data_IF_146790638809
#
_entry.id   IF_146790638809
#
_cell.length_a   1.000
_cell.length_b   1.000
_cell.length_c   1.000
_cell.angle_alpha   90.00
_cell.angle_beta   90.00
_cell.angle_gamma   90.00
#
_symmetry.space_group_name_H-M   'P 1'
#
loop_
_entity.id
_entity.type
_entity.pdbx_description
1 polymer ?
#
# COMPACT_ATOMS: atom_id res chain seq x y z
N UNK A 1 5.65 19.39 37.65
CA UNK A 1 4.54 20.25 38.30
C UNK A 1 5.60 21.46 38.71
N UNK A 2 4.55 22.77 38.24
CA UNK A 2 5.70 23.86 38.82
C UNK A 2 4.79 24.60 40.18
N UNK A 3 5.83 24.43 40.80
CA UNK A 3 5.19 25.46 42.40
C UNK A 3 4.74 26.66 41.81
N UNK A 4 3.53 27.22 42.51
CA UNK A 4 2.78 28.12 42.42
C UNK A 4 3.30 29.34 43.30
N UNK A 5 4.37 28.92 43.64
CA UNK A 5 5.36 30.61 44.02
C UNK A 5 6.39 31.09 42.96
N UNK A 6 6.87 30.09 41.77
CA UNK A 6 7.56 30.61 40.84
C UNK A 6 5.88 31.45 39.45
N UNK A 7 5.13 31.15 39.44
CA UNK A 7 4.36 31.25 38.88
C UNK A 7 4.01 32.85 38.83
N UNK A 8 3.83 32.97 40.28
CA UNK A 8 3.70 34.63 41.00
C UNK A 8 4.73 35.44 40.61
N UNK A 9 5.69 35.28 41.20
CA UNK A 9 6.93 35.88 40.84
C UNK A 9 7.34 36.09 39.13
N UNK A 10 6.75 35.45 38.37
CA UNK A 10 6.63 35.57 36.83
C UNK A 10 5.31 36.23 35.99
N UNK A 11 4.49 36.67 36.89
CA UNK A 11 3.64 37.82 36.69
C UNK A 11 3.76 38.80 36.90
N UNK A 12 4.70 38.96 37.79
CA UNK A 12 5.41 40.28 38.30
C UNK A 12 6.75 40.78 37.21
N UNK A 13 7.13 39.88 36.56
CA UNK A 13 8.59 40.11 35.76
C UNK A 13 8.49 40.80 34.78
N UNK A 14 9.09 41.91 33.94
CA UNK A 14 9.38 42.39 32.78
C UNK A 14 8.61 42.08 31.30
N UNK A 15 7.87 42.58 30.44
CA UNK A 15 7.70 41.85 29.90
C UNK A 15 8.77 41.06 28.57
N UNK A 16 9.94 41.33 29.08
CA UNK A 16 10.97 40.58 28.53
C UNK A 16 11.29 38.77 28.69
N UNK A 17 11.30 38.82 30.03
CA UNK A 17 11.48 37.53 30.80
C UNK A 17 9.86 36.81 30.58
N UNK A 18 8.57 37.55 30.87
CA UNK A 18 7.57 36.54 30.03
C UNK A 18 7.43 36.21 28.98
N UNK A 19 7.72 37.07 28.14
CA UNK A 19 8.12 36.57 26.50
C UNK A 19 9.26 35.17 26.44
N UNK A 20 10.46 35.48 26.63
CA UNK A 20 10.82 33.98 27.29
C UNK A 20 10.54 32.70 27.62
N UNK A 21 9.96 32.92 28.81
CA UNK A 21 9.25 31.70 29.43
C UNK A 21 7.95 31.41 28.55
N UNK A 22 7.28 31.99 27.89
CA UNK A 22 6.13 31.77 27.44
C UNK A 22 7.03 30.75 26.31
N UNK A 23 7.61 31.66 25.52
CA UNK A 23 8.50 31.04 24.19
C UNK A 23 9.53 29.67 24.80
N UNK A 24 9.71 29.52 25.51
CA UNK A 24 10.23 28.44 26.13
C UNK A 24 9.15 27.04 26.52
N UNK A 25 8.49 27.30 27.20
CA UNK A 25 6.86 26.76 27.73
C UNK A 25 6.41 26.23 25.87
N UNK A 26 6.19 26.88 25.24
CA UNK A 26 5.85 27.04 23.91
C UNK A 26 6.62 26.15 23.06
N UNK A 27 8.02 26.04 22.93
CA UNK A 27 9.19 24.99 22.92
C UNK A 27 9.23 23.46 23.60
N UNK A 28 8.78 23.92 24.88
CA UNK A 28 8.47 22.58 25.86
C UNK A 28 7.49 21.89 25.39
N UNK A 29 6.12 22.45 25.01
CA UNK A 29 4.79 21.95 24.48
C UNK A 29 5.29 21.40 23.15
N UNK A 30 6.09 22.18 21.94
CA UNK A 30 6.29 21.77 21.05
C UNK A 30 6.76 20.46 20.73
N UNK A 31 7.95 19.79 22.07
CA UNK A 31 8.73 18.86 22.00
C UNK A 31 7.91 18.17 22.67
N UNK A 32 7.02 18.27 23.47
CA UNK A 32 5.90 16.78 23.88
C UNK A 32 5.11 16.88 23.41
N UNK A 33 4.61 17.41 22.12
CA UNK A 33 3.61 17.13 20.99
C UNK A 33 4.42 16.52 19.51
N UNK A 34 5.74 16.24 19.27
CA UNK A 34 6.76 14.96 18.81
C UNK A 34 6.58 13.80 19.32
N UNK A 35 5.39 13.40 19.79
CA UNK A 35 4.78 12.30 19.41
C UNK A 35 4.89 11.92 18.18
N UNK A 36 5.40 11.18 17.32
CA UNK A 36 5.45 11.24 15.99
C UNK A 36 4.19 10.22 15.48
N UNK A 37 3.05 11.20 14.82
CA UNK A 37 1.69 10.32 14.84
C UNK A 37 2.30 9.51 14.16
N UNK A 38 1.77 7.99 14.16
CA UNK A 38 2.12 7.12 13.50
C UNK A 38 1.62 7.27 12.00
N UNK A 39 2.70 7.26 10.96
CA UNK A 39 2.50 7.67 9.51
C UNK A 39 1.49 5.68 9.29
N UNK A 40 0.51 6.34 9.24
CA UNK A 40 -0.46 4.83 8.60
C UNK A 40 -0.14 4.10 7.42
N UNK A 41 0.73 5.22 6.69
CA UNK A 41 0.51 4.91 5.18
C UNK A 41 1.67 3.70 4.84
N UNK A 42 3.01 4.31 6.08
CA UNK A 42 4.13 3.44 6.11
C UNK A 42 3.77 2.23 6.83
N UNK A 43 2.87 1.97 7.97
CA UNK A 43 2.35 1.11 8.22
C UNK A 43 1.89 0.13 7.78
N UNK A 44 1.12 -0.05 7.00
CA UNK A 44 0.16 -0.43 6.05
C UNK A 44 1.21 -1.14 5.07
N UNK A 45 2.03 -0.38 4.39
CA UNK A 45 3.40 -0.78 2.59
C UNK A 45 4.20 -2.44 4.19
N UNK A 46 4.35 -1.17 4.94
CA UNK A 46 5.28 -2.64 6.04
C UNK A 46 4.23 -3.80 6.50
N UNK A 47 2.95 -4.04 6.49
CA UNK A 47 2.13 -5.28 6.26
C UNK A 47 2.03 -6.00 5.03
N UNK A 48 2.28 -5.37 3.93
CA UNK A 48 2.66 -5.91 2.42
C UNK A 48 3.41 -6.83 2.54
N UNK A 49 2.91 -8.03 1.86
CA UNK A 49 3.71 -9.09 1.45
C UNK A 49 4.93 -8.95 0.74
N UNK A 50 6.05 -9.42 1.38
CA UNK A 50 7.44 -8.88 0.22
C UNK A 50 7.39 -10.55 -0.58
N UNK A 51 7.73 -9.86 -1.80
CA UNK A 51 8.41 -11.21 -2.64
C UNK A 51 9.86 -11.14 -2.91
N UNK A 52 10.34 -12.49 -2.53
CA UNK A 52 11.68 -12.37 -2.85
C UNK A 52 12.08 -12.85 -4.00
N UNK A 53 13.47 -13.01 -4.47
CA UNK A 53 13.75 -13.73 -5.77
C UNK A 53 14.01 -15.18 -5.48
N UNK A 54 13.65 -16.00 -6.52
CA UNK A 54 13.59 -16.98 -6.63
C UNK A 54 15.12 -17.67 -6.58
N UNK A 55 15.20 -19.00 -5.81
CA UNK A 55 16.62 -19.67 -5.48
C UNK A 55 17.67 -19.90 -6.45
N UNK A 56 16.71 -20.00 -7.80
CA UNK A 56 17.63 -19.78 -8.89
C UNK A 56 18.41 -18.73 -9.20
N UNK A 57 17.71 -17.59 -9.27
CA UNK A 57 18.39 -16.28 -9.69
C UNK A 57 19.19 -15.40 -8.12
N UNK A 58 19.17 -16.30 -7.09
CA UNK A 58 20.33 -15.87 -6.05
C UNK A 58 21.78 -15.89 -5.82
N UNK A 59 22.40 -16.99 -6.81
CA UNK A 59 23.39 -17.72 -7.35
C UNK A 59 24.61 -16.03 -7.88
N UNK A 60 25.58 -16.42 -7.56
CA UNK A 60 26.44 -15.16 -7.62
C UNK A 60 27.19 -14.93 -8.92
N UNK A 61 27.10 -16.22 -9.73
CA UNK A 61 27.65 -16.16 -11.23
C UNK A 61 26.36 -14.96 -12.27
N UNK A 62 25.23 -15.69 -11.47
CA UNK A 62 23.70 -14.68 -12.35
C UNK A 62 23.59 -13.34 -11.88
N UNK A 63 23.58 -13.11 -10.55
CA UNK A 63 24.06 -11.94 -9.86
C UNK A 63 25.01 -10.61 -10.58
N UNK A 64 26.05 -11.51 -10.45
CA UNK A 64 27.46 -10.81 -11.33
C UNK A 64 27.11 -10.47 -13.05
N UNK A 65 26.24 -11.34 -13.77
CA UNK A 65 26.16 -11.53 -15.46
C UNK A 65 25.29 -10.08 -15.53
N UNK A 66 23.70 -10.36 -14.31
CA UNK A 66 22.81 -9.35 -14.37
C UNK A 66 23.12 -7.95 -14.60
N UNK A 67 24.14 -7.91 -13.42
CA UNK A 67 25.26 -6.61 -12.94
C UNK A 67 25.56 -6.05 -14.18
N UNK A 68 26.32 -6.74 -14.54
CA UNK A 68 26.75 -6.41 -16.02
C UNK A 68 25.81 -6.09 -17.33
N UNK A 69 24.71 -7.00 -17.52
CA UNK A 69 23.68 -6.41 -18.34
C UNK A 69 23.33 -5.05 -18.18
N UNK A 70 23.10 -4.52 -16.78
CA UNK A 70 22.61 -3.45 -16.26
C UNK A 70 23.90 -2.06 -16.21
N UNK A 71 25.22 -2.84 -16.88
CA UNK A 71 26.07 -1.82 -17.19
C UNK A 71 25.92 -0.73 -17.90
N UNK A 72 25.93 1.01 -17.80
CA UNK A 72 24.96 2.05 -18.54
C UNK A 72 23.65 1.88 -19.38
N UNK A 73 22.75 1.00 -18.30
CA UNK A 73 21.37 1.08 -18.51
C UNK A 73 20.61 2.75 -17.17
N UNK A 74 20.43 3.25 -18.18
CA UNK A 74 19.37 4.20 -17.10
C UNK A 74 17.93 3.86 -16.73
N UNK A 75 17.82 3.81 -15.15
CA UNK A 75 16.60 3.19 -14.75
C UNK A 75 15.65 5.48 -14.56
N UNK A 76 14.19 4.63 -14.72
CA UNK A 76 13.43 5.88 -14.74
C UNK A 76 12.82 5.92 -13.74
N UNK A 77 12.01 6.45 -12.84
CA UNK A 77 10.78 6.29 -11.41
C UNK A 77 9.98 7.20 -12.01
N UNK A 78 9.86 8.12 -13.19
CA UNK A 78 8.94 9.09 -13.64
C UNK A 78 7.98 8.54 -14.81
N UNK A 79 7.06 8.12 -14.92
CA UNK A 79 6.12 7.23 -15.91
C UNK A 79 6.73 8.20 -17.32
N UNK A 80 6.55 9.31 -17.24
CA UNK A 80 6.69 10.27 -18.06
C UNK A 80 7.68 10.29 -19.06
N UNK A 81 8.99 9.94 -18.68
CA UNK A 81 9.64 9.25 -19.35
C UNK A 81 10.26 8.29 -20.33
N UNK A 82 9.00 7.24 -20.06
CA UNK A 82 8.81 6.12 -20.80
C UNK A 82 8.51 6.40 -22.36
N UNK A 83 9.07 5.78 -23.67
CA UNK A 83 8.88 5.69 -24.46
C UNK A 83 7.36 5.14 -24.89
N UNK A 84 6.48 5.42 -25.29
CA UNK A 84 5.58 4.94 -25.92
C UNK A 84 5.55 3.21 -26.68
N UNK A 85 4.67 2.59 -26.92
CA UNK A 85 4.91 1.05 -27.17
C UNK A 85 5.77 0.54 -27.05
N UNK A 86 6.70 0.63 -26.03
CA UNK A 86 8.22 0.19 -25.30
C UNK A 86 7.75 -0.94 -24.33
N UNK A 87 7.97 -1.91 -24.11
CA UNK A 87 7.67 -2.45 -22.76
C UNK A 87 9.51 -1.79 -22.15
N UNK A 88 8.92 -1.71 -20.72
CA UNK A 88 9.78 -1.68 -19.54
C UNK A 88 9.45 -2.74 -19.09
N UNK A 89 10.69 -3.35 -18.08
CA UNK A 89 10.35 -3.96 -17.05
C UNK A 89 10.33 -3.10 -15.73
N UNK A 90 9.34 -3.30 -14.48
CA UNK A 90 8.56 -2.64 -13.32
C UNK A 90 9.22 -2.94 -12.33
N UNK A 91 10.16 -2.53 -10.82
CA UNK A 91 9.47 -2.94 -9.33
C UNK A 91 8.76 -2.19 -8.94
N UNK A 92 7.97 -2.42 -7.78
CA UNK A 92 7.69 -1.57 -6.69
C UNK A 92 8.52 -2.38 -5.17
N UNK A 93 9.32 -1.59 -5.05
CA UNK A 93 9.88 -1.40 -3.71
C UNK A 93 9.62 -1.37 -2.26
N UNK A 94 9.44 -2.21 -1.51
CA UNK A 94 9.52 -2.13 -0.35
C UNK A 94 8.74 -0.59 0.30
N UNK A 95 9.39 0.35 -0.12
CA UNK A 95 9.20 1.77 0.62
C UNK A 95 8.61 2.75 -0.86
N UNK A 96 7.71 1.80 -1.59
CA UNK A 96 6.25 2.01 -2.53
C UNK A 96 6.81 3.12 -4.02
N UNK A 97 8.56 2.72 -3.87
CA UNK A 97 8.87 3.21 -5.06
C UNK A 97 8.67 2.70 -6.28
N UNK A 98 8.55 3.08 -7.43
CA UNK A 98 8.15 2.67 -8.53
C UNK A 98 9.94 2.86 -9.91
N UNK A 99 10.62 1.55 -10.07
CA UNK A 99 11.34 1.43 -11.05
C UNK A 99 11.49 1.10 -12.29
N UNK A 100 11.39 1.53 -13.63
CA UNK A 100 11.32 0.94 -14.95
C UNK A 100 12.89 0.85 -15.35
N UNK A 101 13.20 -0.50 -16.32
CA UNK A 101 14.17 -0.59 -17.24
C UNK A 101 13.69 -0.74 -18.47
N UNK A 102 14.05 -0.23 -19.57
CA UNK A 102 13.76 -1.05 -20.84
C UNK A 102 13.94 -2.63 -20.90
N UNK A 103 12.91 -3.28 -21.39
CA UNK A 103 13.14 -5.08 -21.62
C UNK A 103 14.38 -5.48 -21.91
N UNK A 104 15.18 -4.99 -22.79
CA UNK A 104 15.78 -5.02 -24.12
C UNK A 104 16.91 -4.16 -23.76
N UNK A 105 18.50 -4.10 -23.43
CA UNK A 105 20.06 -3.14 -23.72
C UNK A 105 20.68 -3.61 -24.59
N UNK A 106 20.45 -2.79 -26.26
CA UNK A 106 21.78 -3.08 -26.72
C UNK A 106 21.33 -4.99 -26.99
N UNK A 107 20.11 -5.72 -27.45
CA UNK A 107 19.30 -6.81 -27.62
C UNK A 107 20.03 -8.10 -26.47
N UNK A 108 20.54 -7.54 -25.80
CA UNK A 108 20.66 -8.28 -24.13
C UNK A 108 18.99 -7.90 -23.53
N UNK A 109 17.95 -8.68 -22.97
CA UNK A 109 17.02 -9.31 -22.10
C UNK A 109 17.49 -8.49 -20.99
N UNK A 110 17.08 -7.70 -20.51
CA UNK A 110 17.33 -7.50 -19.07
C UNK A 110 16.22 -8.28 -18.33
N UNK A 111 16.41 -8.50 -17.29
CA UNK A 111 16.00 -9.19 -15.66
C UNK A 111 16.13 -7.68 -14.62
N UNK A 112 14.58 -8.82 -13.68
CA UNK A 112 14.33 -7.84 -12.70
C UNK A 112 14.58 -7.82 -11.27
N UNK A 113 15.95 -8.91 -11.25
CA UNK A 113 17.17 -8.90 -10.30
C UNK A 113 17.92 -8.35 -10.37
N UNK A 114 18.66 -8.00 -11.50
CA UNK A 114 19.79 -6.51 -11.55
C UNK A 114 18.80 -5.22 -11.07
N UNK A 115 17.32 -4.95 -12.24
CA UNK A 115 16.58 -3.91 -11.77
C UNK A 115 16.39 -3.81 -10.00
N UNK A 116 16.44 -4.27 -9.64
CA UNK A 116 16.14 -4.08 -8.10
C UNK A 116 17.46 -4.08 -7.49
N UNK A 117 18.58 -4.46 -7.85
CA UNK A 117 19.87 -4.02 -6.99
C UNK A 117 20.02 -2.95 -7.64
N UNK A 118 20.75 -2.38 -9.02
CA UNK A 118 20.75 -1.22 -9.63
C UNK A 118 19.41 -0.17 -8.92
N UNK A 119 18.28 0.10 -9.00
CA UNK A 119 17.69 0.67 -8.21
C UNK A 119 17.81 0.86 -6.96
N UNK A 120 18.08 0.10 -6.03
CA UNK A 120 18.43 -0.01 -4.07
C UNK A 120 19.97 0.11 -4.75
N UNK A 121 20.56 0.31 -5.26
CA UNK A 121 22.11 0.53 -5.17
C UNK A 121 22.74 -0.31 -4.28
N UNK A 122 22.72 -1.78 -4.59
CA UNK A 122 23.05 -3.17 -4.03
C UNK A 122 24.29 -3.35 -4.25
N UNK A 123 25.44 -3.27 -3.87
CA UNK A 123 26.56 -3.71 -4.53
C UNK A 123 26.97 -5.08 -3.99
N UNK A 124 27.01 -6.07 -4.71
CA UNK A 124 27.48 -7.98 -4.49
C UNK A 124 26.36 -8.29 -3.26
N UNK A 125 25.42 -8.31 -3.36
CA UNK A 125 24.36 -9.00 -2.33
C UNK A 125 23.19 -9.72 -3.31
N UNK A 126 22.32 -9.89 -2.33
CA UNK A 126 21.46 -10.79 -2.55
C UNK A 126 20.39 -9.72 -3.42
N UNK A 127 19.88 -10.21 -4.07
CA UNK A 127 18.74 -9.34 -4.79
C UNK A 127 17.82 -9.18 -3.65
N UNK A 128 17.21 -7.94 -3.31
CA UNK A 128 16.44 -7.55 -2.29
C UNK A 128 15.19 -8.04 -2.93
N UNK A 129 13.82 -7.84 -1.89
CA UNK A 129 12.50 -8.40 -2.02
C UNK A 129 12.09 -7.03 -2.61
N UNK A 130 10.65 -7.42 -3.12
CA UNK A 130 10.17 -6.25 -3.71
C UNK A 130 8.52 -6.85 -3.20
N UNK A 131 7.96 -5.44 -3.43
CA UNK A 131 6.53 -5.53 -3.31
C UNK A 131 5.89 -6.16 -4.63
N UNK A 132 6.70 -5.65 -5.52
CA UNK A 132 5.83 -6.36 -6.89
C UNK A 132 7.04 -6.55 -8.09
N UNK A 133 7.01 -7.05 -8.93
CA UNK A 133 7.79 -6.71 -10.38
C UNK A 133 7.11 -7.58 -11.38
N UNK A 134 7.41 -7.25 -12.47
CA UNK A 134 6.39 -7.39 -14.17
C UNK A 134 6.62 -5.94 -14.97
N UNK A 135 6.30 -6.25 -16.27
CA UNK A 135 6.18 -5.76 -17.03
C UNK A 135 5.66 -4.28 -17.47
N UNK A 136 5.28 -2.95 -18.07
CA UNK A 136 4.52 -2.34 -17.95
C UNK A 136 4.67 -1.43 -19.63
N UNK A 137 3.71 -1.34 -19.98
CA UNK A 137 3.66 -0.25 -21.34
C UNK A 137 2.99 0.70 -21.42
N UNK A 138 3.68 1.78 -21.99
CA UNK A 138 2.85 2.92 -21.66
C UNK A 138 2.27 3.07 -23.24
N UNK A 139 1.05 3.60 -23.60
CA UNK A 139 0.56 4.34 -23.92
C UNK A 139 -0.41 5.37 -24.11
N UNK A 140 -0.59 5.87 -25.69
CA UNK A 140 -1.06 7.31 -25.04
C UNK A 140 -2.92 7.15 -26.66
N UNK A 141 -3.63 7.29 -25.88
CA UNK A 141 -4.85 6.99 -26.57
C UNK A 141 -5.37 8.69 -27.10
N UNK A 142 -5.59 9.08 -28.46
CA UNK A 142 -6.47 10.65 -28.37
C UNK A 142 -7.81 9.98 -29.20
N UNK A 143 -8.31 10.79 -27.93
CA UNK A 143 -9.82 10.70 -27.74
C UNK A 143 -10.52 11.94 -29.11
N UNK A 144 -11.13 11.67 -29.76
CA UNK A 144 -11.55 13.25 -31.04
C UNK A 144 -12.06 14.21 -29.67
N UNK A 145 -11.88 15.32 -29.83
CA UNK A 145 -12.13 16.20 -28.66
C UNK A 145 -12.14 16.00 -26.84
N UNK A 146 -11.32 15.16 -26.64
CA UNK A 146 -11.06 14.98 -24.82
C UNK A 146 -8.95 14.80 -25.19
N UNK A 147 -9.41 15.27 -23.57
CA UNK A 147 -7.93 15.30 -23.30
C UNK A 147 -7.15 14.06 -23.95
N UNK A 148 -6.08 14.24 -23.68
CA UNK A 148 -4.84 12.92 -24.24
C UNK A 148 -4.78 12.00 -22.68
N UNK A 149 -5.83 10.85 -23.43
CA UNK A 149 -5.67 9.98 -21.78
C UNK A 149 -4.41 9.02 -22.20
N UNK A 150 -3.55 9.35 -20.91
CA UNK A 150 -2.33 8.15 -20.60
C UNK A 150 -2.46 6.76 -20.13
N UNK A 151 -1.96 5.84 -20.67
CA UNK A 151 -2.57 4.45 -19.63
C UNK A 151 -1.40 3.53 -20.13
N UNK A 152 -1.67 3.36 -18.44
CA UNK A 152 -0.21 2.12 -18.61
C UNK A 152 -1.22 1.05 -18.14
N UNK A 153 -0.57 -0.01 -19.18
CA UNK A 153 -0.96 -1.25 -18.60
C UNK A 153 0.32 -2.08 -17.95
N UNK A 154 -0.25 -2.89 -16.77
CA UNK A 154 0.62 -3.76 -16.34
C UNK A 154 0.24 -5.22 -16.31
N UNK A 155 1.40 -6.18 -16.51
CA UNK A 155 1.33 -7.49 -15.74
C UNK A 155 1.91 -7.60 -14.63
N UNK A 156 1.71 -8.39 -13.19
CA UNK A 156 1.91 -8.26 -12.63
C UNK A 156 2.85 -9.84 -12.34
N UNK A 157 3.37 -10.25 -13.25
CA UNK A 157 4.34 -11.52 -13.43
C UNK A 157 5.43 -11.25 -13.05
N UNK A 158 6.74 -11.44 -12.69
CA UNK A 158 7.74 -11.90 -12.80
C UNK A 158 8.17 -13.19 -13.29
N UNK A 159 9.28 -13.11 -13.90
CA UNK A 159 9.87 -14.64 -14.23
C UNK A 159 11.29 -15.12 -12.98
N UNK A 160 11.46 -13.73 -12.32
CA UNK A 160 12.33 -13.80 -10.58
C UNK A 160 11.89 -13.94 -9.94
N UNK A 161 10.69 -13.43 -9.12
CA UNK A 161 9.52 -13.21 -8.25
C UNK A 161 8.73 -13.92 -8.92
N UNK A 162 8.26 -14.23 -7.38
CA UNK A 162 6.49 -15.01 -7.56
C UNK A 162 6.05 -14.31 -6.67
N UNK A 163 5.04 -13.63 -7.46
CA UNK A 163 3.48 -12.88 -6.99
C UNK A 163 2.75 -14.21 -7.05
N UNK A 164 1.83 -14.46 -6.15
CA UNK A 164 0.88 -15.22 -6.22
C UNK A 164 0.11 -14.54 -6.19
N UNK A 165 -1.31 -15.23 -6.70
CA UNK A 165 -2.42 -14.11 -7.14
C UNK A 165 -3.22 -13.24 -5.44
N UNK A 166 -2.34 -13.55 -4.51
CA UNK A 166 -2.46 -13.00 -3.11
C UNK A 166 -1.62 -11.50 -3.06
N UNK A 167 -0.86 -11.15 -3.87
CA UNK A 167 0.05 -10.44 -3.42
C UNK A 167 -1.08 -9.35 -4.33
N UNK A 168 -1.49 -8.95 -5.29
CA UNK A 168 -2.09 -8.27 -6.33
C UNK A 168 -3.04 -6.62 -5.72
N UNK A 169 -3.82 -7.26 -5.09
CA UNK A 169 -4.64 -6.14 -4.25
C UNK A 169 -3.07 -4.95 -3.49
N UNK A 170 -2.13 -5.37 -2.73
CA UNK A 170 -1.26 -4.62 -2.35
C UNK A 170 -0.38 -3.49 -3.19
N UNK A 171 -0.10 -4.49 -4.29
CA UNK A 171 0.56 -3.64 -5.34
C UNK A 171 -0.31 -2.63 -6.28
N UNK A 172 -1.59 -3.30 -6.18
CA UNK A 172 -2.46 -1.64 -6.58
C UNK A 172 -3.05 -0.68 -5.80
N UNK A 173 -2.52 -0.66 -4.81
CA UNK A 173 -3.05 0.86 -3.58
C UNK A 173 -1.50 1.05 -3.95
N UNK A 174 -0.56 0.93 -3.83
CA UNK A 174 0.96 1.62 -4.27
C UNK A 174 0.63 2.05 -5.72
N UNK A 175 0.81 1.76 -7.01
CA UNK A 175 0.25 1.82 -7.99
C UNK A 175 -0.82 2.84 -8.18
N UNK A 176 -1.67 2.78 -7.58
CA UNK A 176 -2.90 4.04 -7.16
C UNK A 176 -3.06 4.78 -6.97
N UNK A 177 -1.76 5.28 -5.67
CA UNK A 177 -1.16 5.88 -4.86
C UNK A 177 -0.08 6.82 -5.97
N UNK A 178 0.19 6.32 -6.59
CA UNK A 178 1.67 6.84 -7.05
C UNK A 178 1.46 7.49 -8.70
N UNK A 179 -0.08 7.09 -9.14
CA UNK A 179 -0.18 7.04 -10.47
C UNK A 179 -1.25 7.56 -10.96
N UNK A 180 -2.50 7.47 -10.37
CA UNK A 180 -3.62 7.45 -10.64
C UNK A 180 -4.20 9.13 -11.46
N UNK A 181 -3.38 10.44 -10.61
CA UNK A 181 -4.09 11.68 -10.94
C UNK A 181 -3.88 12.01 -12.47
N UNK A 182 -2.33 10.83 -13.13
CA UNK A 182 -1.83 11.34 -14.63
C UNK A 182 -2.47 10.12 -15.35
N UNK A 183 -2.44 8.76 -15.03
CA UNK A 183 -3.04 7.59 -15.84
C UNK A 183 -4.31 6.89 -15.64
N UNK A 184 -4.69 6.19 -16.49
CA UNK A 184 -5.44 5.34 -16.04
C UNK A 184 -4.31 3.95 -16.60
N UNK A 185 -5.02 3.07 -15.26
CA UNK A 185 -4.27 1.97 -15.01
C UNK A 185 -4.94 0.80 -15.44
N UNK A 186 -4.31 0.17 -16.04
CA UNK A 186 -4.87 -1.55 -16.75
C UNK A 186 -3.70 -2.94 -16.18
N UNK A 187 -4.26 -3.74 -15.90
CA UNK A 187 -4.08 -4.92 -15.64
C UNK A 187 -4.22 -6.55 -15.93
N UNK A 188 -3.15 -6.80 -16.51
CA UNK A 188 -3.36 -7.99 -17.34
C UNK A 188 -3.43 -9.36 -15.98
N UNK A 189 -4.91 -9.55 -16.10
CA UNK A 189 -5.12 -10.53 -15.33
C UNK A 189 -5.26 -11.50 -15.90
N UNK A 190 -4.23 -12.58 -15.69
CA UNK A 190 -3.79 -13.85 -16.76
C UNK A 190 -4.74 -14.93 -15.43
N UNK A 191 -5.43 -16.01 -15.98
CA UNK A 191 -6.01 -17.42 -15.15
C UNK A 191 -4.79 -17.51 -14.37
N UNK A 192 -5.34 -17.75 -13.16
CA UNK A 192 -4.39 -18.16 -12.02
C UNK A 192 -3.42 -19.48 -12.25
N UNK A 193 -3.34 -20.13 -13.32
CA UNK A 193 -2.38 -21.22 -13.78
C UNK A 193 -1.64 -20.42 -14.56
N UNK A 194 -1.61 -19.69 -15.24
CA UNK A 194 -0.55 -19.38 -16.40
C UNK A 194 -0.15 -17.96 -15.97
N UNK A 195 1.02 -17.83 -15.21
CA UNK A 195 2.24 -17.14 -15.36
C UNK A 195 2.67 -16.29 -16.71
N UNK A 196 1.94 -14.84 -17.32
CA UNK A 196 2.03 -14.57 -18.36
C UNK A 196 3.53 -14.18 -18.38
N UNK A 197 4.63 -14.73 -19.49
CA UNK A 197 6.08 -14.45 -19.49
C UNK A 197 6.17 -13.63 -20.38
N UNK A 198 4.68 -13.06 -20.81
CA UNK A 198 4.78 -12.02 -21.93
C UNK A 198 3.46 -10.72 -21.49
N UNK A 199 3.80 -9.35 -21.53
CA UNK A 199 2.78 -8.38 -22.08
C UNK A 199 1.82 -8.74 -22.75
N UNK A 200 0.86 -8.77 -22.61
CA UNK A 200 -0.28 -8.35 -24.13
C UNK A 200 -1.24 -7.70 -23.45
N UNK A 201 -1.50 -6.60 -23.39
CA UNK A 201 -2.55 -4.93 -23.33
C UNK A 201 -3.76 -5.25 -23.58
N UNK A 202 -4.20 -6.75 -24.40
CA UNK A 202 -5.32 -6.24 -25.06
C UNK A 202 -5.96 -7.26 -24.47
N UNK A 203 -5.57 -8.59 -23.08
CA UNK A 203 -6.24 -8.83 -22.10
C UNK A 203 -5.86 -8.12 -20.80
N UNK A 204 -5.87 -6.69 -20.86
CA UNK A 204 -5.95 -6.17 -19.58
C UNK A 204 -6.93 -5.21 -19.31
N UNK A 205 -7.18 -5.50 -18.09
CA UNK A 205 -8.88 -4.88 -18.05
C UNK A 205 -8.63 -3.75 -16.39
N UNK A 206 -9.35 -2.64 -17.16
CA UNK A 206 -9.12 -1.56 -16.75
C UNK A 206 -9.30 -1.90 -15.03
N UNK A 207 -8.43 -1.12 -14.33
CA UNK A 207 -8.40 -0.96 -12.75
C UNK A 207 -9.44 0.24 -12.48
N UNK A 208 -10.44 -0.14 -11.39
CA UNK A 208 -11.40 1.01 -10.64
C UNK A 208 -10.57 1.37 -9.81
N UNK A 209 -9.80 2.47 -10.09
CA UNK A 209 -8.90 3.16 -9.14
C UNK A 209 -9.89 3.66 -7.62
N UNK A 210 -10.74 3.95 -7.46
CA UNK A 210 -11.92 4.27 -7.15
C UNK A 210 -11.77 3.02 -5.61
N UNK A 211 -12.24 2.18 -6.26
CA UNK A 211 -12.35 1.12 -5.33
C UNK A 211 -11.10 0.77 -4.52
N UNK A 212 -9.94 0.46 -5.36
CA UNK A 212 -8.48 0.37 -4.96
C UNK A 212 -8.22 1.54 -3.78
N UNK A 213 -8.41 2.29 -4.03
CA UNK A 213 -8.33 3.87 -3.23
C UNK A 213 -9.74 3.94 -1.97
N UNK A 214 -10.70 3.40 -2.07
CA UNK A 214 -11.67 3.04 -1.02
C UNK A 214 -11.44 1.81 -0.07
N UNK A 215 -10.74 1.11 -0.70
CA UNK A 215 -10.17 -0.42 -0.01
C UNK A 215 -9.21 -0.03 0.70
N UNK A 216 -7.93 0.47 0.40
CA UNK A 216 -6.60 1.06 1.11
C UNK A 216 -7.21 2.38 2.43
N UNK A 217 -8.18 3.00 2.10
CA UNK A 217 -8.96 4.29 3.06
C UNK A 217 -9.23 3.34 4.17
N UNK A 218 -9.71 2.50 3.80
CA UNK A 218 -10.54 1.23 5.27
C UNK A 218 -9.49 1.19 5.87
N UNK A 219 -8.64 0.27 4.88
CA UNK A 219 -7.50 -0.52 5.67
C UNK A 219 -6.41 0.39 6.61
N UNK A 220 -6.20 2.02 6.28
CA UNK A 220 -6.00 3.24 6.88
C UNK A 220 -6.85 3.24 8.02
N UNK A 221 -7.90 3.80 8.26
CA UNK A 221 -8.73 3.60 8.78
C UNK A 221 -9.39 2.84 10.06
N UNK A 222 -9.21 1.35 9.81
CA UNK A 222 -9.00 0.27 10.67
C UNK A 222 -7.72 0.12 11.77
N UNK A 223 -6.26 0.67 11.02
CA UNK A 223 -5.39 0.64 11.60
C UNK A 223 -5.24 1.80 12.62
N UNK A 224 -5.78 2.87 12.28
CA UNK A 224 -6.28 4.40 13.48
C UNK A 224 -7.24 3.94 14.31
N UNK A 225 -8.04 3.70 13.78
CA UNK A 225 -8.88 2.60 15.12
C UNK A 225 -8.54 1.74 16.29
N UNK A 226 -7.54 0.70 15.29
CA UNK A 226 -6.51 0.30 16.49
C UNK A 226 -5.48 0.59 17.35
N UNK A 227 -4.60 1.93 17.03
CA UNK A 227 -3.57 2.77 17.50
C UNK A 227 -4.77 3.25 18.61
N UNK A 228 -5.76 3.94 18.39
CA UNK A 228 -6.36 5.10 19.15
C UNK A 228 -7.16 4.55 20.07
N UNK A 229 -6.90 2.77 20.43
CA UNK A 229 -7.53 2.31 21.40
C UNK A 229 -6.58 1.75 22.51
N UNK A 230 -6.97 1.34 23.65
CA UNK A 230 -6.75 0.32 24.35
C UNK A 230 -6.52 -1.62 23.97
N UNK A 231 -5.37 -1.61 23.93
CA UNK A 231 -5.41 -2.77 23.59
C UNK A 231 -5.97 -4.24 23.85
N UNK A 232 -6.93 -3.93 25.12
CA UNK A 232 -8.17 -4.70 25.93
C UNK A 232 -9.07 -3.80 25.23
N UNK A 233 -9.87 -3.12 24.66
CA UNK A 233 -10.63 -2.65 23.88
C UNK A 233 -11.61 -3.93 22.95
N UNK A 234 -12.54 -4.02 23.41
CA UNK A 234 -12.89 -5.39 22.69
C UNK A 234 -13.03 -5.23 20.89
N UNK A 235 -14.39 -3.99 20.70
CA UNK A 235 -13.53 -3.85 19.28
C UNK A 235 -11.87 -3.39 18.43
N UNK A 236 -10.98 -3.21 19.68
CA UNK A 236 -9.53 -3.66 18.99
C UNK A 236 -9.31 -5.07 17.97
N UNK A 237 -9.67 -6.02 18.68
CA UNK A 237 -9.64 -7.39 18.15
C UNK A 237 -10.07 -7.36 17.12
N UNK A 238 -11.44 -7.19 16.85
CA UNK A 238 -12.31 -6.90 15.85
C UNK A 238 -12.09 -6.23 14.58
N UNK A 239 -11.90 -5.02 14.65
CA UNK A 239 -11.21 -4.19 14.02
C UNK A 239 -9.82 -5.20 12.93
N UNK A 240 -8.33 -5.19 13.76
CA UNK A 240 -7.40 -6.40 13.72
C UNK A 240 -8.04 -7.32 12.92
N UNK A 241 -9.01 -8.17 13.36
CA UNK A 241 -9.39 -9.42 12.33
C UNK A 241 -10.03 -8.92 10.82
N UNK A 242 -10.78 -7.95 10.81
CA UNK A 242 -11.24 -7.75 9.84
C UNK A 242 -10.07 -7.01 9.02
N UNK A 243 -9.16 -5.88 9.53
CA UNK A 243 -7.86 -5.33 8.50
C UNK A 243 -6.92 -6.74 8.08
N UNK A 244 -7.00 -7.55 9.24
CA UNK A 244 -6.16 -9.05 8.33
C UNK A 244 -6.30 -10.19 7.63
N UNK A 245 -7.99 -9.74 7.74
CA UNK A 245 -9.02 -10.11 6.32
C UNK A 245 -9.03 -9.93 4.81
N UNK A 246 -8.66 -8.26 4.85
CA UNK A 246 -8.45 -7.53 3.98
C UNK A 246 -7.26 -7.40 3.60
N UNK A 247 -6.24 -7.15 4.17
CA UNK A 247 -4.87 -7.32 4.22
C UNK A 247 -4.08 -8.34 3.97
N UNK A 248 -3.93 -9.11 2.46
CA UNK A 248 -3.27 -10.18 2.39
C UNK A 248 -1.92 -9.66 2.62
N UNK A 249 -1.99 -10.21 3.46
CA UNK A 249 -0.97 -10.78 4.70
C UNK A 249 1.02 -10.51 4.17
N UNK A 250 1.56 -9.67 4.40
CA UNK A 250 2.91 -10.10 4.52
C UNK A 250 3.18 -10.84 5.77
N UNK A 251 4.71 -11.08 5.64
CA UNK A 251 5.39 -12.26 6.77
C UNK A 251 5.03 -12.28 8.11
N UNK A 252 4.32 -11.35 8.51
CA UNK A 252 3.55 -10.88 9.99
C UNK A 252 2.51 -11.58 10.27
N UNK A 253 1.51 -11.75 8.88
CA UNK A 253 0.52 -11.87 9.25
C UNK A 253 0.03 -12.98 8.71
N UNK A 254 0.54 -14.40 8.50
CA UNK A 254 0.96 -15.26 8.19
C UNK A 254 -0.45 -16.79 9.02
N UNK A 255 -1.33 -16.06 9.39
CA UNK A 255 -2.49 -16.58 9.82
C UNK A 255 -3.84 -16.47 8.67
N UNK A 256 -4.05 -17.89 8.84
CA UNK A 256 -5.43 -17.97 7.51
C UNK A 256 -6.28 -16.98 7.99
N UNK A 257 -7.21 -16.18 7.67
CA UNK A 257 -8.15 -15.18 8.15
C UNK A 257 -8.99 -16.06 9.15
N UNK A 258 -9.04 -15.39 10.51
CA UNK A 258 -10.01 -16.03 11.29
C UNK A 258 -10.98 -15.71 11.46
N UNK A 259 -12.24 -16.51 11.17
CA UNK A 259 -13.52 -15.66 10.74
C UNK A 259 -14.39 -15.35 12.56
N UNK A 260 -14.81 -14.35 11.92
CA UNK A 260 -15.47 -13.36 13.34
C UNK A 260 -16.88 -14.34 13.96
N UNK A 261 -16.48 -14.67 15.06
CA UNK A 261 -17.08 -14.97 15.93
C UNK A 261 -18.45 -13.96 15.95
N UNK A 262 -19.74 -15.18 16.29
CA UNK A 262 -21.13 -13.78 16.62
C UNK A 262 -21.08 -13.19 17.59
N UNK A 263 -20.09 -13.34 18.95
CA UNK A 263 -19.87 -12.13 19.66
C UNK A 263 -18.99 -11.31 19.16
N UNK A 264 -18.05 -11.54 18.50
CA UNK A 264 -17.33 -10.87 17.52
C UNK A 264 -18.02 -9.68 16.60
N UNK A 265 -19.27 -10.05 15.71
CA UNK A 265 -20.24 -9.63 15.33
C UNK A 265 -21.12 -8.26 15.61
N UNK A 266 -21.61 -8.83 16.96
CA UNK A 266 -22.47 -8.36 17.99
C UNK A 266 -21.44 -7.15 18.56
N UNK A 267 -20.08 -7.66 19.00
CA UNK A 267 -19.35 -6.21 19.34
C UNK A 267 -19.04 -5.34 18.35
N UNK A 268 -18.85 -5.87 17.16
CA UNK A 268 -18.39 -4.86 15.75
C UNK A 268 -20.06 -4.00 15.59
N UNK A 269 -20.92 -4.63 15.68
CA UNK A 269 -22.09 -3.86 15.42
C UNK A 269 -22.41 -2.79 16.85
N UNK A 270 -22.29 -3.00 18.02
CA UNK A 270 -22.48 -2.16 18.97
C UNK A 270 -21.65 -1.04 19.60
N UNK A 271 -20.61 -1.05 18.60
CA UNK A 271 -19.24 -0.62 18.63
C UNK A 271 -19.48 0.95 17.52
N UNK A 272 -19.97 1.85 18.07
CA UNK A 272 -20.86 3.09 17.52
C UNK A 272 -19.60 3.52 15.96
N UNK A 273 -18.37 3.52 16.59
CA UNK A 273 -17.25 4.44 16.10
C UNK A 273 -16.51 2.83 14.67
N UNK A 274 -16.44 1.91 15.35
CA UNK A 274 -15.92 0.99 14.56
C UNK A 274 -17.20 0.80 13.34
N UNK A 275 -18.26 0.33 13.86
CA UNK A 275 -19.49 0.52 12.47
C UNK A 275 -19.70 1.25 11.77
N UNK A 276 -19.62 2.53 11.87
CA UNK A 276 -19.17 3.99 11.09
C UNK A 276 -18.47 3.42 10.28
N UNK A 277 -17.24 3.40 10.49
CA UNK A 277 -16.38 2.77 10.14
C UNK A 277 -16.53 1.84 8.93
N UNK A 278 -16.51 0.85 8.97
CA UNK A 278 -17.63 -0.29 8.60
C UNK A 278 -18.67 -0.24 7.28
N UNK A 279 -19.26 0.86 7.74
CA UNK A 279 -20.85 0.75 6.80
C UNK A 279 -20.75 1.43 5.23
N UNK A 280 -19.77 2.36 5.95
CA UNK A 280 -19.91 3.19 4.26
C UNK A 280 -18.68 2.37 3.38
N UNK A 281 -17.79 1.53 3.40
CA UNK A 281 -17.48 0.34 3.08
C UNK A 281 -17.49 -0.92 2.87
N UNK A 282 -18.93 -1.99 3.19
CA UNK A 282 -19.16 -2.51 3.74
C UNK A 282 -18.63 -4.06 2.94
N UNK A 283 -18.73 -3.58 1.31
CA UNK A 283 -18.26 -4.06 0.31
C UNK A 283 -17.20 -4.48 0.27
N UNK A 284 -16.29 -4.07 1.09
CA UNK A 284 -14.52 -4.30 1.21
C UNK A 284 -14.79 -5.23 2.46
N UNK A 285 -15.54 -5.45 2.97
CA UNK A 285 -15.11 -6.37 4.51
C UNK A 285 -15.63 -7.90 3.92
N UNK A 286 -15.03 -8.34 4.98
CA UNK A 286 -14.74 -10.60 5.21
C UNK A 286 -16.54 -10.49 4.90
N UNK A 287 -16.85 -11.70 4.10
CA UNK A 287 -18.11 -11.75 3.76
C UNK A 287 -19.12 -11.98 5.13
N UNK A 288 -18.88 -12.76 6.27
CA UNK A 288 -19.39 -12.64 7.50
C UNK A 288 -19.50 -11.40 7.87
N UNK A 289 -18.93 -10.08 7.48
CA UNK A 289 -19.17 -8.87 7.91
C UNK A 289 -20.38 -8.57 7.10
N UNK A 290 -20.48 -8.39 5.63
CA UNK A 290 -21.06 -7.80 5.00
C UNK A 290 -22.89 -9.03 4.98
N UNK A 291 -22.87 -10.03 5.26
CA UNK A 291 -24.07 -10.81 5.85
C UNK A 291 -24.50 -10.95 7.11
N UNK A 292 -23.87 -10.53 8.04
CA UNK A 292 -24.57 -9.86 9.54
C UNK A 292 -25.40 -8.54 9.19
N UNK A 293 -24.42 -7.54 8.67
CA UNK A 293 -24.71 -5.86 8.02
C UNK A 293 -26.27 -6.50 7.54
N UNK A 294 -26.34 -7.17 6.64
CA UNK A 294 -27.69 -7.17 5.63
C UNK A 294 -28.55 -8.19 6.39
N UNK A 295 -28.58 -8.80 7.70
CA UNK A 295 -29.32 -9.75 8.14
C UNK A 295 -29.95 -8.61 9.56
N UNK A 296 -29.12 -7.70 10.13
CA UNK A 296 -29.36 -6.71 10.83
C UNK A 296 -30.72 -5.45 9.97
N UNK A 297 -29.85 -5.16 8.81
CA UNK A 297 -30.52 -4.39 7.96
C UNK A 297 -32.03 -5.23 7.74
N UNK A 298 -32.39 -5.93 7.44
CA UNK A 298 -33.62 -6.80 7.09
C UNK A 298 -34.71 -7.01 8.22
N UNK A 299 -33.85 -7.59 9.46
CA UNK A 299 -35.01 -7.40 11.16
C UNK A 299 -35.18 -6.53 11.43
N UNK A 300 -34.83 -4.93 10.86
CA UNK A 300 -34.81 -3.88 11.22
C UNK A 300 -36.36 -3.31 10.49
N UNK A 301 -36.50 -3.96 9.27
CA UNK A 301 -37.37 -3.86 8.25
C UNK A 301 -38.95 -3.93 8.56
N UNK A 302 -38.71 -5.05 9.36
CA UNK A 302 -39.48 -6.50 9.65
C UNK A 302 -40.32 -5.99 11.04
N UNK A 303 -39.74 -5.17 12.09
CA UNK A 303 -39.88 -4.61 13.31
C UNK A 303 -40.88 -3.15 13.48
N UNK A 304 -41.44 -2.51 12.03
CA UNK A 304 -42.16 -1.59 11.71
C UNK A 304 -43.45 -2.13 11.39
N UNK A 305 -44.08 -3.34 11.05
CA UNK A 305 -45.21 -3.81 10.63
C UNK A 305 -46.26 -3.83 11.86
N UNK A 306 -45.68 -4.12 12.65
CA UNK A 306 -46.06 -4.74 14.38
C UNK A 306 -47.19 -3.94 15.02
#
# INVERSE_FOLDING_TARGET
MINNDEMHKLLESDKTEKKTFLSSLFQFFSEIKKIEEPDFSQQLRDSYMAFEVKEGFTERFVTKAEDGDYQGVVLENDPDKLKEEVLYLYIVTLDGQIWFAPQFQKGVKLTHGGLARKALAVEDGKTPAVLAAGTVLKTQEKKENLKEQKNLFFNLASGHFEPEVIGYTSVLEVLAETLADDYSLFIQVGYAHTHYKSMDYRYCEPVILQNVMENKTLKLNLLQYIHAHDSEHPGVRVASKIFSSMNVAGKEYEEEPVPLSEKELQTLFNDHELADLIRDKLQFCPDEVQEYYKQQSSASSLSFSG
#
